data_IF_986448191466
#
_entry.id   IF_986448191466
#
_cell.length_a   1.000
_cell.length_b   1.000
_cell.length_c   1.000
_cell.angle_alpha   90.00
_cell.angle_beta   90.00
_cell.angle_gamma   90.00
#
_symmetry.space_group_name_H-M   'P 1'
#
loop_
_entity.id
_entity.type
_entity.pdbx_description
1 polymer ?
#
# COMPACT_ATOMS: atom_id res chain seq x y z
N UNK A 1 -5.39 1.64 0.18
CA UNK A 1 -6.00 0.93 -0.88
C UNK A 1 -4.91 -0.13 -1.41
N UNK A 2 -5.72 -1.12 -1.86
CA UNK A 2 -4.63 -2.68 -2.36
C UNK A 2 -5.66 -2.85 -3.61
N UNK A 3 -6.72 -2.07 -3.51
CA UNK A 3 -7.47 -2.36 -5.11
C UNK A 3 -6.94 -1.51 -6.54
N UNK A 4 -6.20 -0.20 -5.90
CA UNK A 4 -5.67 0.24 -7.48
C UNK A 4 -4.56 0.15 -7.63
N UNK A 5 -3.66 -0.30 -7.28
CA UNK A 5 -2.32 -1.58 -7.45
C UNK A 5 -2.78 -2.41 -8.70
N UNK A 6 -3.87 -3.24 -7.95
CA UNK A 6 -4.40 -4.42 -8.27
C UNK A 6 -5.08 -4.11 -9.77
N UNK A 7 -5.69 -3.13 -9.61
CA UNK A 7 -6.56 -2.75 -11.37
C UNK A 7 -4.86 -2.34 -12.24
N UNK A 8 -4.56 -1.45 -11.72
CA UNK A 8 -3.20 -1.19 -12.06
C UNK A 8 -2.39 -2.36 -13.41
N UNK A 9 -2.24 -3.57 -12.48
CA UNK A 9 -1.44 -4.41 -12.67
C UNK A 9 -1.99 -5.38 -13.77
N UNK A 10 -3.48 -5.79 -13.53
CA UNK A 10 -4.67 -5.56 -14.65
C UNK A 10 -4.30 -5.21 -15.89
N UNK A 11 -3.85 -3.76 -16.02
CA UNK A 11 -4.11 -2.68 -17.26
C UNK A 11 -2.47 -2.80 -17.58
N UNK A 12 -1.54 -2.50 -17.13
CA UNK A 12 -0.60 -2.19 -17.39
C UNK A 12 0.58 -3.52 -17.41
N UNK A 13 0.25 -4.47 -17.42
CA UNK A 13 1.04 -6.17 -17.47
C UNK A 13 0.32 -6.55 -18.40
N UNK A 14 -1.07 -6.45 -18.23
CA UNK A 14 -2.09 -7.45 -18.94
C UNK A 14 -2.20 -8.93 -18.21
N UNK A 15 -2.44 -9.25 -16.88
CA UNK A 15 -2.60 -10.06 -15.85
C UNK A 15 -4.00 -10.16 -16.33
N UNK A 16 -4.25 -11.34 -15.54
CA UNK A 16 -5.74 -12.16 -15.22
C UNK A 16 -6.60 -11.45 -14.32
N UNK A 17 -7.69 -10.77 -15.07
CA UNK A 17 -8.46 -9.97 -14.07
C UNK A 17 -8.62 -11.45 -12.77
N UNK A 18 -8.92 -12.40 -12.85
CA UNK A 18 -9.06 -13.71 -12.04
C UNK A 18 -8.18 -13.86 -11.07
N UNK A 19 -6.62 -13.78 -11.45
CA UNK A 19 -5.46 -14.02 -10.78
C UNK A 19 -5.33 -12.65 -9.79
N UNK A 20 -5.63 -11.22 -10.16
CA UNK A 20 -5.50 -10.15 -9.49
C UNK A 20 -6.70 -10.34 -8.26
N UNK A 21 -7.63 -10.88 -8.43
CA UNK A 21 -8.95 -11.06 -7.35
C UNK A 21 -8.89 -12.25 -6.29
N UNK A 22 -8.01 -13.29 -6.92
CA UNK A 22 -7.57 -14.36 -5.93
C UNK A 22 -6.37 -13.65 -5.29
N UNK A 23 -5.50 -12.78 -5.46
CA UNK A 23 -4.47 -12.38 -4.83
C UNK A 23 -4.94 -11.16 -3.84
N UNK A 24 -5.86 -10.72 -4.16
CA UNK A 24 -6.98 -9.90 -3.20
C UNK A 24 -6.99 -10.43 -2.10
N UNK A 25 -7.77 -11.40 -2.05
CA UNK A 25 -9.01 -12.77 -1.47
C UNK A 25 -7.63 -13.28 -0.57
N UNK A 26 -6.31 -13.50 -0.97
CA UNK A 26 -5.78 -13.87 -0.36
C UNK A 26 -4.50 -13.25 1.15
N UNK A 27 -4.81 -11.50 0.35
CA UNK A 27 -4.10 -10.33 1.24
C UNK A 27 -5.32 -10.10 2.13
N UNK A 28 -6.36 -10.68 2.14
CA UNK A 28 -7.77 -9.80 3.06
C UNK A 28 -7.25 -9.98 4.51
N UNK A 29 -7.43 -11.48 4.71
CA UNK A 29 -6.56 -11.66 6.23
C UNK A 29 -5.48 -10.58 6.71
N UNK A 30 -4.21 -10.45 5.91
CA UNK A 30 -3.07 -9.64 6.36
C UNK A 30 -3.41 -8.37 6.75
N UNK A 31 -4.61 -7.84 5.72
CA UNK A 31 -5.14 -6.67 6.26
C UNK A 31 -6.43 -6.17 7.11
N UNK A 32 -6.95 -7.19 7.44
CA UNK A 32 -7.55 -7.19 8.79
C UNK A 32 -6.62 -7.17 9.95
N UNK A 33 -5.32 -7.98 10.20
CA UNK A 33 -4.41 -7.84 11.16
C UNK A 33 -4.15 -6.86 10.96
N UNK A 34 -3.24 -5.96 10.01
CA UNK A 34 -2.95 -4.90 9.69
C UNK A 34 -4.05 -3.69 10.19
N UNK A 35 -5.42 -3.51 9.86
CA UNK A 35 -6.10 -2.96 10.32
C UNK A 35 -6.34 -3.04 11.86
N UNK A 36 -6.11 -3.79 12.53
CA UNK A 36 -6.09 -3.80 13.70
C UNK A 36 -5.00 -3.18 14.94
N UNK A 37 -3.60 -3.36 14.08
CA UNK A 37 -2.53 -2.66 14.14
C UNK A 37 -2.75 -1.46 14.09
N UNK A 38 -3.57 -1.03 13.40
CA UNK A 38 -3.71 0.23 12.91
C UNK A 38 -4.33 1.17 14.23
N UNK A 39 -5.03 0.27 14.44
CA UNK A 39 -6.10 1.06 15.50
C UNK A 39 -5.35 0.91 17.02
N UNK A 40 -4.60 -0.27 17.52
CA UNK A 40 -3.65 -0.23 18.84
C UNK A 40 -2.32 1.12 18.49
N UNK A 41 -1.87 1.64 17.54
CA UNK A 41 -1.11 2.43 17.40
C UNK A 41 -1.89 3.97 17.37
N UNK A 42 -2.98 4.12 16.72
CA UNK A 42 -3.84 5.13 16.85
C UNK A 42 -4.35 5.57 18.40
N UNK A 43 -4.87 4.30 18.77
CA UNK A 43 -5.48 4.66 20.27
C UNK A 43 -4.27 5.32 21.46
N UNK A 44 -2.86 4.47 21.83
CA UNK A 44 -1.70 5.13 21.95
C UNK A 44 -1.16 6.79 21.37
N UNK A 45 -1.55 6.41 20.54
CA UNK A 45 -1.02 7.82 19.90
C UNK A 45 -1.85 9.16 20.28
N UNK A 46 -3.60 8.71 20.48
CA UNK A 46 -4.07 9.95 21.17
C UNK A 46 -4.08 9.61 22.72
N UNK A 47 -3.66 8.80 23.58
CA UNK A 47 -3.06 9.04 24.83
C UNK A 47 -1.92 9.55 24.94
N UNK A 48 -0.96 8.59 24.29
CA UNK A 48 1.03 9.60 24.29
C UNK A 48 1.09 10.34 23.39
N UNK A 49 0.93 10.64 22.25
CA UNK A 49 1.19 11.96 21.52
C UNK A 49 1.56 11.22 20.35
N UNK A 50 1.61 12.04 19.09
CA UNK A 50 1.45 11.67 17.68
C UNK A 50 2.83 10.56 17.65
N UNK A 51 4.16 10.95 18.39
CA UNK A 51 5.21 10.07 18.31
C UNK A 51 5.43 8.59 18.78
N UNK A 52 3.94 8.36 18.89
CA UNK A 52 4.19 6.93 19.41
C UNK A 52 3.63 6.44 17.61
N UNK A 53 3.08 7.03 16.89
CA UNK A 53 2.75 6.43 15.13
C UNK A 53 4.10 5.79 15.07
N UNK A 54 4.02 4.41 14.27
CA UNK A 54 4.87 3.71 13.32
C UNK A 54 5.33 4.68 11.97
N UNK A 55 6.91 5.17 12.42
CA UNK A 55 7.24 5.83 11.01
C UNK A 55 8.37 4.57 10.28
N UNK A 56 7.94 3.44 9.80
CA UNK A 56 8.79 2.12 9.53
C UNK A 56 9.15 3.03 7.98
N UNK A 57 10.51 2.74 7.55
CA UNK A 57 11.25 3.20 6.55
C UNK A 57 10.54 2.12 5.34
N UNK A 58 10.50 2.35 4.12
CA UNK A 58 10.47 1.81 3.25
C UNK A 58 11.48 1.64 1.81
N UNK A 59 12.82 1.41 2.00
CA UNK A 59 13.78 2.00 0.88
C UNK A 59 13.60 1.77 -0.29
N UNK A 60 13.38 0.32 -0.86
CA UNK A 60 12.97 0.17 -1.76
C UNK A 60 11.40 1.22 -2.73
N UNK A 61 10.57 1.42 -1.71
CA UNK A 61 9.53 1.45 -2.55
C UNK A 61 9.72 3.60 -2.45
N UNK A 62 10.63 3.96 -1.37
CA UNK A 62 11.17 5.54 -1.76
C UNK A 62 11.82 5.50 -3.13
N UNK A 63 12.94 4.78 -3.06
CA UNK A 63 13.72 4.79 -4.50
C UNK A 63 12.82 4.89 -5.50
N UNK A 64 11.71 3.68 -5.49
CA UNK A 64 10.83 3.22 -6.38
C UNK A 64 10.08 4.91 -6.74
N UNK A 65 9.63 5.81 -5.67
CA UNK A 65 9.21 6.45 -6.03
C UNK A 65 9.56 7.95 -6.43
N UNK A 66 10.69 7.71 -6.29
CA UNK A 66 11.88 8.88 -6.94
C UNK A 66 12.22 8.34 -8.45
N UNK A 67 12.20 7.44 -8.57
CA UNK A 67 12.60 6.94 -10.04
C UNK A 67 11.06 7.02 -10.79
N UNK A 68 9.37 6.53 -10.41
CA UNK A 68 8.15 7.10 -11.06
C UNK A 68 8.57 8.53 -10.64
N UNK A 69 8.82 9.48 -9.75
CA UNK A 69 9.02 11.12 -10.18
C UNK A 69 9.35 11.72 -11.13
N UNK A 70 10.68 11.31 -11.58
CA UNK A 70 11.71 11.44 -12.88
C UNK A 70 11.74 10.80 -14.13
N UNK A 71 10.23 10.29 -14.34
CA UNK A 71 9.74 9.45 -15.62
C UNK A 71 9.02 10.71 -16.30
N UNK A 72 9.26 10.93 -17.12
CA UNK A 72 9.35 12.20 -18.36
C UNK A 72 7.45 11.56 -18.96
N UNK A 73 7.04 10.64 -18.95
CA UNK A 73 5.95 10.28 -19.45
C UNK A 73 4.82 9.47 -17.80
N UNK A 74 3.84 9.54 -17.39
CA UNK A 74 3.55 8.85 -16.11
C UNK A 74 1.96 8.04 -16.51
N UNK A 75 1.46 7.40 -15.72
CA UNK A 75 0.13 7.18 -16.38
C UNK A 75 -0.67 7.05 -14.87
N UNK A 76 0.20 7.58 -13.82
CA UNK A 76 -0.44 7.53 -12.59
C UNK A 76 -0.02 8.87 -12.05
N UNK A 77 -0.65 10.03 -11.35
CA UNK A 77 0.16 10.86 -10.18
C UNK A 77 0.35 10.30 -8.93
N UNK A 78 1.32 10.65 -8.29
CA UNK A 78 2.00 10.66 -6.93
C UNK A 78 1.25 11.39 -6.33
#
# INVERSE_FOLDING_TARGET
SVGGPASATVRLLSLDPLDATRVLARLAPALDALATEALAHATRARAEGPDTLPARAAPLLDLAAEHHARRPHKLFTT
#
